data_IF_693658432146
#
_entry.id   IF_693658432146
#
_cell.length_a   1.000
_cell.length_b   1.000
_cell.length_c   1.000
_cell.angle_alpha   90.00
_cell.angle_beta   90.00
_cell.angle_gamma   90.00
#
_symmetry.space_group_name_H-M   'P 1'
#
loop_
_entity.id
_entity.type
_entity.pdbx_description
1 polymer ?
#
# COMPACT_ATOMS: atom_id res chain seq x y z
N UNK A 1 17.21 -25.26 0.59
CA UNK A 1 17.05 -23.86 0.50
C UNK A 1 15.32 -24.34 -0.38
N UNK A 2 14.94 -23.42 0.36
CA UNK A 2 13.36 -23.48 -0.52
C UNK A 2 13.47 -22.36 -1.84
N UNK A 3 13.50 -22.79 -3.54
CA UNK A 3 13.41 -21.72 -4.34
C UNK A 3 11.90 -20.93 -4.30
N UNK A 4 11.47 -19.81 -3.44
CA UNK A 4 10.65 -19.30 -3.80
C UNK A 4 10.15 -19.30 -5.34
N UNK A 5 9.42 -19.61 -5.83
CA UNK A 5 8.56 -20.01 -7.06
C UNK A 5 7.81 -18.48 -7.57
N UNK A 6 8.39 -18.33 -8.85
CA UNK A 6 7.82 -17.05 -9.25
C UNK A 6 5.99 -17.28 -8.78
N UNK A 7 5.69 -17.87 -9.24
CA UNK A 7 4.31 -18.43 -8.64
C UNK A 7 3.85 -17.67 -7.14
N UNK A 8 4.46 -18.15 -6.18
CA UNK A 8 3.87 -17.70 -4.94
C UNK A 8 4.54 -15.70 -5.18
N UNK A 9 4.55 -15.23 -5.66
CA UNK A 9 5.01 -13.59 -5.84
C UNK A 9 3.97 -13.34 -6.92
N UNK A 10 3.48 -13.71 -7.92
CA UNK A 10 2.16 -13.74 -8.55
C UNK A 10 0.92 -13.54 -7.69
N UNK A 11 0.56 -14.54 -7.17
CA UNK A 11 -0.15 -15.08 -5.48
C UNK A 11 -0.41 -13.78 -4.99
N UNK A 12 1.11 -13.28 -4.42
CA UNK A 12 1.26 -12.33 -3.17
C UNK A 12 0.55 -11.46 -3.65
N UNK A 13 1.36 -10.85 -5.12
CA UNK A 13 0.77 -9.56 -5.98
C UNK A 13 -0.66 -9.27 -6.01
N UNK A 14 -1.75 -10.83 -6.04
CA UNK A 14 -2.75 -10.53 -6.21
C UNK A 14 -4.08 -10.55 -4.86
N UNK A 15 -3.40 -11.12 -3.96
CA UNK A 15 -4.29 -11.41 -2.91
C UNK A 15 -3.31 -9.56 -1.87
N UNK A 16 -2.80 -8.87 -2.35
CA UNK A 16 -2.63 -7.71 -2.25
C UNK A 16 -3.19 -6.40 -2.69
N UNK A 17 -3.56 -6.56 -4.03
CA UNK A 17 -4.25 -6.24 -4.88
C UNK A 17 -5.81 -6.30 -4.53
N UNK A 18 -6.18 -7.71 -4.16
CA UNK A 18 -7.83 -7.55 -3.37
C UNK A 18 -7.85 -7.20 -2.04
N UNK A 19 -6.57 -7.36 -1.14
CA UNK A 19 -6.91 -6.39 -0.01
C UNK A 19 -6.97 -4.63 0.05
N UNK A 20 -6.45 -4.05 -0.67
CA UNK A 20 -6.33 -2.92 -0.64
C UNK A 20 -7.63 -2.72 -1.74
N UNK A 21 -8.19 -3.55 -2.59
CA UNK A 21 -9.63 -2.80 -3.23
C UNK A 21 -10.62 -3.53 -1.55
N UNK A 22 -10.45 -3.92 -0.78
CA UNK A 22 -11.35 -4.25 0.18
C UNK A 22 -11.01 -3.44 1.07
N UNK A 23 -9.43 -2.52 1.26
CA UNK A 23 -9.89 -1.32 1.98
C UNK A 23 -9.52 0.24 1.56
N UNK A 24 -10.57 -0.32 0.02
CA UNK A 24 -10.63 1.44 -0.26
C UNK A 24 -9.85 2.14 -0.38
N UNK A 25 -8.47 2.10 -0.40
CA UNK A 25 -7.24 2.72 -0.39
C UNK A 25 -7.45 3.41 -1.86
N UNK A 26 -7.35 4.49 -2.01
CA UNK A 26 -7.24 5.54 -3.22
C UNK A 26 -5.74 6.22 -3.59
N UNK A 27 -5.11 5.38 -4.42
CA UNK A 27 -3.19 5.62 -4.84
C UNK A 27 -3.88 6.91 -5.51
N UNK A 28 -3.60 8.32 -4.72
CA UNK A 28 -2.94 9.46 -5.57
C UNK A 28 -1.72 9.84 -5.51
N UNK A 29 -1.39 10.92 -6.48
CA UNK A 29 -0.19 11.42 -6.62
C UNK A 29 0.08 13.13 -6.92
N UNK A 30 0.21 13.47 -5.39
CA UNK A 30 0.47 14.86 -6.52
C UNK A 30 2.08 15.48 -6.72
N UNK A 31 1.87 16.05 -7.82
CA UNK A 31 3.02 16.47 -8.68
C UNK A 31 3.44 18.05 -8.85
N UNK A 32 4.17 18.24 -8.21
CA UNK A 32 4.70 20.09 -8.66
C UNK A 32 6.07 19.78 -9.27
N UNK A 33 6.14 20.88 -10.06
CA UNK A 33 7.22 21.35 -10.98
C UNK A 33 7.26 22.77 -10.24
N UNK A 34 8.57 22.74 -9.21
CA UNK A 34 9.32 23.60 -8.89
C UNK A 34 10.97 24.05 -9.21
N UNK A 35 10.79 25.58 -9.34
CA UNK A 35 12.42 26.10 -9.13
C UNK A 35 12.62 26.48 -8.21
N UNK A 36 14.00 26.82 -7.41
CA UNK A 36 14.32 27.50 -6.26
C UNK A 36 15.37 28.86 -7.26
N UNK A 37 14.44 29.96 -6.43
CA UNK A 37 15.40 31.44 -6.82
C UNK A 37 16.60 31.64 -6.11
N UNK A 38 17.34 32.27 -6.45
CA UNK A 38 18.64 32.67 -6.12
C UNK A 38 18.68 32.76 -4.24
N UNK A 39 17.63 33.27 -3.86
CA UNK A 39 17.14 33.24 -2.37
C UNK A 39 16.67 31.96 -2.22
N UNK A 40 17.06 31.04 -2.37
CA UNK A 40 16.20 29.68 -1.92
C UNK A 40 14.84 29.64 -1.70
N UNK A 41 13.95 30.09 -2.35
CA UNK A 41 12.41 30.45 -1.97
C UNK A 41 12.38 29.19 -3.19
N UNK A 42 10.86 28.29 -3.15
CA UNK A 42 10.58 27.54 -4.03
C UNK A 42 9.11 28.05 -4.83
N UNK A 43 9.55 28.33 -6.09
CA UNK A 43 8.65 29.00 -6.72
C UNK A 43 7.94 27.67 -8.18
N UNK A 44 6.24 27.34 -7.34
CA UNK A 44 5.98 26.47 -7.75
C UNK A 44 5.41 27.09 -9.26
N UNK A 45 5.80 26.20 -10.88
CA UNK A 45 5.54 26.71 -11.96
C UNK A 45 4.22 25.95 -12.17
N UNK A 46 3.98 24.51 -11.77
CA UNK A 46 2.79 23.89 -12.26
C UNK A 46 2.88 22.47 -11.35
N UNK A 47 1.11 22.53 -10.70
CA UNK A 47 0.73 21.07 -9.91
C UNK A 47 -0.27 20.50 -10.54
N UNK A 48 -0.17 19.06 -10.07
CA UNK A 48 -1.08 18.48 -10.84
C UNK A 48 -1.59 17.62 -9.65
N UNK A 49 -2.97 17.29 -9.25
CA UNK A 49 -3.48 16.55 -8.78
C UNK A 49 -4.07 15.65 -8.84
N UNK A 50 -3.79 14.08 -9.19
CA UNK A 50 -4.05 13.10 -10.17
C UNK A 50 -4.13 11.67 -9.66
N UNK A 51 -5.06 10.41 -10.34
CA UNK A 51 -4.56 9.03 -9.75
C UNK A 51 -4.01 9.32 -9.85
N UNK A 52 -2.97 7.79 -9.09
CA UNK A 52 -1.23 7.15 -9.31
C UNK A 52 -1.66 6.51 -10.68
N UNK A 53 -2.69 5.92 -11.02
CA UNK A 53 -2.63 4.72 -12.64
C UNK A 53 -2.46 5.49 -13.72
N UNK A 54 -3.20 6.78 -13.63
CA UNK A 54 -2.99 8.25 -14.76
C UNK A 54 -1.61 8.19 -14.82
N UNK A 55 -1.03 8.72 -13.78
CA UNK A 55 0.16 8.90 -14.00
C UNK A 55 1.16 8.07 -14.28
N UNK A 56 1.19 6.58 -13.86
CA UNK A 56 2.18 5.69 -14.54
C UNK A 56 1.96 5.43 -15.64
N UNK A 57 0.74 5.50 -16.03
CA UNK A 57 0.60 5.31 -17.78
C UNK A 57 0.67 6.31 -18.66
N UNK A 58 0.95 7.63 -18.36
CA UNK A 58 0.81 8.79 -19.11
C UNK A 58 2.43 9.87 -18.46
N UNK A 59 3.57 8.97 -17.90
CA UNK A 59 4.73 9.63 -17.35
C UNK A 59 5.37 10.59 -18.02
N UNK A 60 5.55 10.24 -19.27
CA UNK A 60 5.89 11.01 -20.31
C UNK A 60 4.94 12.64 -20.73
N UNK A 61 3.86 12.80 -20.25
CA UNK A 61 3.57 14.23 -20.22
C UNK A 61 3.67 14.86 -19.20
N UNK A 62 4.45 14.35 -18.02
CA UNK A 62 5.36 15.43 -16.86
C UNK A 62 6.64 15.58 -17.46
N UNK A 63 7.76 14.42 -17.74
CA UNK A 63 8.41 14.60 -18.40
C UNK A 63 8.43 15.78 -19.52
N UNK A 64 7.38 15.61 -20.50
CA UNK A 64 7.61 16.79 -21.38
C UNK A 64 7.41 18.08 -20.71
N UNK A 65 6.39 17.94 -20.09
CA UNK A 65 6.34 19.32 -19.59
C UNK A 65 7.74 20.19 -18.40
N UNK A 66 8.37 19.37 -17.85
CA UNK A 66 9.38 19.48 -17.07
C UNK A 66 10.57 20.17 -18.26
N UNK A 67 10.53 19.32 -19.48
CA UNK A 67 11.30 19.48 -20.65
C UNK A 67 10.84 20.66 -21.22
N UNK A 68 9.86 21.13 -21.03
CA UNK A 68 9.57 22.65 -21.88
C UNK A 68 9.55 23.47 -20.72
N UNK A 69 9.29 23.55 -19.66
CA UNK A 69 9.69 24.98 -18.52
C UNK A 69 11.30 24.57 -18.54
N UNK A 70 11.99 23.94 -18.67
CA UNK A 70 13.45 23.86 -18.87
C UNK A 70 13.87 24.79 -19.52
N UNK A 71 13.62 24.17 -20.82
CA UNK A 71 13.74 25.29 -22.04
C UNK A 71 12.93 26.88 -21.90
N UNK A 72 11.79 27.27 -21.26
CA UNK A 72 11.37 28.55 -21.01
C UNK A 72 12.29 29.13 -19.65
N UNK A 73 12.98 28.43 -18.79
CA UNK A 73 13.90 29.21 -18.20
C UNK A 73 15.37 28.58 -17.42
N UNK A 74 16.21 28.68 -18.59
CA UNK A 74 17.21 27.77 -18.75
C UNK A 74 18.11 27.97 -17.72
N UNK A 75 17.72 28.83 -17.00
CA UNK A 75 19.09 29.65 -15.88
C UNK A 75 18.51 29.04 -14.60
N UNK A 76 17.31 28.50 -14.86
CA UNK A 76 16.60 27.94 -13.43
C UNK A 76 16.87 26.34 -13.48
N UNK A 77 16.82 25.94 -12.32
CA UNK A 77 17.34 24.71 -11.73
C UNK A 77 15.57 23.92 -11.36
N UNK A 78 14.99 23.61 -12.59
CA UNK A 78 13.70 22.68 -12.40
C UNK A 78 13.76 21.53 -12.44
N UNK A 79 12.73 21.38 -10.80
CA UNK A 79 13.06 20.18 -10.37
C UNK A 79 10.87 19.24 -10.13
N UNK A 80 11.13 18.39 -10.24
CA UNK A 80 9.62 17.77 -10.02
C UNK A 80 9.84 16.94 -8.82
N UNK A 81 8.69 17.31 -7.89
CA UNK A 81 8.64 16.91 -6.96
C UNK A 81 7.38 15.43 -6.96
N UNK A 82 7.37 14.38 -6.06
CA UNK A 82 6.02 13.47 -6.53
C UNK A 82 5.50 13.12 -4.75
N UNK A 83 4.27 13.59 -4.43
CA UNK A 83 3.63 13.32 -3.04
C UNK A 83 3.15 11.70 -3.46
N UNK A 84 2.83 10.92 -2.66
CA UNK A 84 1.96 9.47 -3.28
C UNK A 84 1.37 9.45 -1.57
N UNK A 85 0.04 9.92 -1.97
CA UNK A 85 -1.02 9.61 -0.57
C UNK A 85 -2.41 8.90 -0.95
N UNK A 86 -3.51 8.85 -0.11
CA UNK A 86 -4.67 7.91 -0.03
C UNK A 86 -5.14 9.26 0.11
N UNK A 87 -6.63 9.65 -1.07
CA UNK A 87 -6.97 10.45 -1.13
C UNK A 87 -8.27 10.60 0.22
N UNK A 88 -8.79 9.52 0.47
CA UNK A 88 -9.63 9.74 1.61
C UNK A 88 -9.19 9.81 2.80
N UNK A 89 -8.07 9.21 3.05
CA UNK A 89 -7.74 9.35 4.29
C UNK A 89 -6.53 10.71 4.54
N UNK A 90 -5.72 11.07 3.29
CA UNK A 90 -5.06 12.08 3.19
C UNK A 90 -3.21 11.61 3.65
N UNK A 91 -3.20 10.09 4.13
CA UNK A 91 -2.51 9.66 4.71
C UNK A 91 -1.08 9.23 2.96
N UNK A 92 -0.08 9.62 3.83
CA UNK A 92 1.33 9.56 2.72
C UNK A 92 0.99 7.74 2.25
N UNK A 93 1.35 7.13 0.97
CA UNK A 93 1.51 5.91 0.47
C UNK A 93 2.74 5.30 0.20
N UNK A 94 3.58 5.87 1.06
CA UNK A 94 5.25 6.04 0.54
C UNK A 94 5.59 4.12 1.04
N UNK A 95 6.56 4.35 0.69
CA UNK A 95 7.13 2.51 1.74
C UNK A 95 6.87 2.80 2.74
N UNK A 96 7.07 1.68 3.25
CA UNK A 96 6.49 1.43 5.08
C UNK A 96 5.44 1.82 5.45
N UNK A 97 4.39 2.83 4.83
CA UNK A 97 3.33 3.12 4.96
C UNK A 97 2.51 2.51 6.20
N UNK A 98 1.94 2.99 7.53
CA UNK A 98 0.73 2.77 8.18
C UNK A 98 -0.26 1.86 7.16
N UNK A 99 -0.59 2.39 5.88
CA UNK A 99 -1.70 1.74 5.13
C UNK A 99 -1.43 0.76 4.18
N UNK A 100 0.08 0.77 3.65
CA UNK A 100 0.75 -0.39 3.17
C UNK A 100 0.36 -1.89 4.21
N UNK A 101 1.03 -1.51 5.19
CA UNK A 101 1.67 -2.05 6.51
C UNK A 101 -0.16 -3.07 6.60
N UNK A 102 -1.07 -2.24 6.85
CA UNK A 102 -2.40 -2.88 6.74
C UNK A 102 -3.23 -3.72 5.53
N UNK A 103 -3.01 -3.12 4.65
CA UNK A 103 -3.04 -4.33 3.53
C UNK A 103 -2.34 -5.24 3.40
N UNK A 104 -1.04 -5.51 3.28
CA UNK A 104 -0.12 -6.51 3.80
C UNK A 104 -0.42 -7.53 4.58
N UNK A 105 -0.94 -6.77 5.80
CA UNK A 105 -1.27 -7.90 7.06
C UNK A 105 -2.76 -8.38 6.53
N UNK A 106 -3.47 -7.87 5.82
CA UNK A 106 -5.14 -8.21 5.85
C UNK A 106 -4.67 -9.26 4.55
N UNK A 107 -4.01 -9.37 3.38
CA UNK A 107 -3.45 -10.24 2.50
C UNK A 107 -3.24 -11.25 3.22
N UNK A 108 -1.91 -11.47 4.21
CA UNK A 108 -1.29 -12.34 4.81
C UNK A 108 -2.47 -13.21 5.74
N UNK A 109 -3.37 -12.49 6.50
CA UNK A 109 -5.15 -13.21 7.19
C UNK A 109 -5.54 -13.95 6.28
N UNK A 110 -5.97 -13.03 4.73
CA UNK A 110 -6.90 -13.80 4.09
C UNK A 110 -6.12 -14.83 3.16
N UNK A 111 -5.05 -15.25 3.17
CA UNK A 111 -3.62 -15.95 2.79
C UNK A 111 -3.67 -17.48 3.87
N UNK A 112 -4.00 -16.95 5.08
CA UNK A 112 -3.58 -18.09 6.15
C UNK A 112 -5.25 -18.77 6.26
N UNK A 113 -6.06 -17.78 6.16
CA UNK A 113 -7.48 -18.63 6.33
C UNK A 113 -7.99 -19.14 5.18
N UNK A 114 -7.49 -19.33 3.73
CA UNK A 114 -7.08 -20.05 2.66
C UNK A 114 -6.44 -21.27 2.92
N UNK A 115 -5.39 -21.02 3.56
CA UNK A 115 -4.12 -22.34 3.06
C UNK A 115 -5.25 -22.99 4.98
N UNK A 116 -5.76 -22.57 5.66
CA UNK A 116 -6.17 -23.22 6.91
C UNK A 116 -7.70 -24.18 5.86
N UNK A 117 -8.08 -23.81 5.26
CA UNK A 117 -9.29 -24.05 4.71
C UNK A 117 -8.58 -25.16 3.85
N UNK A 118 -7.97 -24.89 2.81
CA UNK A 118 -7.44 -25.98 1.86
C UNK A 118 -7.06 -27.42 2.33
N UNK A 119 -6.32 -26.97 3.94
CA UNK A 119 -5.53 -28.22 4.90
C UNK A 119 -6.70 -28.44 5.38
N UNK A 120 -7.88 -27.83 5.82
CA UNK A 120 -9.17 -28.91 6.38
C UNK A 120 -9.84 -29.63 5.50
N UNK A 121 -9.52 -29.28 4.02
CA UNK A 121 -10.41 -30.08 3.15
C UNK A 121 -9.99 -31.24 2.82
N UNK A 122 -8.45 -30.89 2.63
CA UNK A 122 -7.51 -32.53 1.89
C UNK A 122 -7.63 -33.19 3.19
N UNK A 123 -7.39 -33.05 4.34
CA UNK A 123 -7.69 -33.60 5.36
C UNK A 123 -8.43 -34.49 5.79
N UNK A 124 -9.98 -33.94 5.33
CA UNK A 124 -11.16 -34.53 5.39
C UNK A 124 -11.05 -35.47 4.26
N UNK A 125 -10.90 -35.08 3.07
CA UNK A 125 -10.90 -36.27 1.64
C UNK A 125 -9.78 -37.30 2.21
N UNK A 126 -8.71 -37.50 2.54
CA UNK A 126 -7.48 -38.16 2.62
C UNK A 126 -7.22 -38.88 3.74
N UNK A 127 -7.67 -38.26 5.18
CA UNK A 127 -7.76 -38.95 6.07
C UNK A 127 -8.53 -39.28 7.26
N UNK A 128 -8.94 -41.20 7.06
CA UNK A 128 -9.92 -41.45 7.98
C UNK A 128 -10.11 -40.70 9.76
N UNK A 129 -8.92 -40.47 9.89
CA UNK A 129 -8.58 -40.46 11.62
C UNK A 129 -8.35 -38.86 11.82
N UNK A 130 -8.62 -37.99 10.82
CA UNK A 130 -8.08 -36.88 11.08
C UNK A 130 -9.38 -36.27 12.14
N UNK A 131 -9.16 -35.63 13.25
CA UNK A 131 -10.16 -35.03 13.70
C UNK A 131 -9.76 -33.61 14.42
N UNK A 132 -10.38 -32.67 14.09
CA UNK A 132 -9.74 -31.10 13.93
C UNK A 132 -9.53 -30.67 15.46
N UNK A 133 -9.92 -31.11 16.50
CA UNK A 133 -9.92 -30.93 17.82
C UNK A 133 -8.25 -31.40 18.48
N UNK A 134 -8.28 -32.16 18.00
CA UNK A 134 -6.62 -32.92 18.16
C UNK A 134 -5.60 -32.58 17.34
N UNK A 135 -5.70 -32.02 16.47
CA UNK A 135 -4.49 -31.84 15.53
C UNK A 135 -3.73 -30.52 16.15
N UNK A 136 -2.65 -30.91 16.74
CA UNK A 136 -1.57 -29.86 17.58
C UNK A 136 -1.01 -28.73 15.95
N UNK A 137 -1.11 -29.54 14.95
CA UNK A 137 -0.79 -28.16 13.52
C UNK A 137 -1.56 -27.24 13.40
N UNK A 138 -2.81 -27.75 13.46
CA UNK A 138 -4.01 -26.68 13.28
C UNK A 138 -3.82 -25.33 14.42
N UNK A 139 -4.39 -26.42 15.83
CA UNK A 139 -3.98 -25.43 17.16
C UNK A 139 -3.09 -24.42 17.03
N UNK A 140 -1.56 -24.56 16.62
CA UNK A 140 -0.61 -23.81 16.88
C UNK A 140 -0.62 -22.94 15.70
N UNK A 141 -1.42 -22.92 14.40
CA UNK A 141 -2.03 -22.25 13.44
C UNK A 141 -2.86 -21.36 13.65
N UNK A 142 -3.80 -21.64 14.36
CA UNK A 142 -5.29 -21.03 14.75
C UNK A 142 -4.69 -19.58 15.82
N UNK A 143 -3.75 -20.15 16.27
CA UNK A 143 -2.72 -19.64 17.53
C UNK A 143 -2.30 -18.35 17.08
N UNK A 144 -1.69 -18.33 16.48
CA UNK A 144 -0.81 -17.32 14.94
C UNK A 144 -1.85 -16.68 14.34
N UNK A 145 -2.64 -17.51 14.01
CA UNK A 145 -3.53 -16.03 12.73
C UNK A 145 -4.58 -15.15 14.33
N UNK A 146 -4.86 -15.71 15.28
CA UNK A 146 -5.35 -14.75 16.32
C UNK A 146 -4.46 -13.81 16.74
N UNK A 147 -2.83 -13.81 16.51
CA UNK A 147 -1.78 -13.03 16.80
C UNK A 147 -1.54 -11.99 16.04
N UNK A 148 -1.88 -12.22 14.60
CA UNK A 148 -2.09 -11.65 13.28
C UNK A 148 -3.27 -10.69 13.06
N UNK A 149 -4.39 -11.21 13.58
CA UNK A 149 -5.73 -10.81 13.63
C UNK A 149 -5.44 -8.91 14.92
N UNK A 150 -5.40 -9.51 16.00
CA UNK A 150 -4.89 -8.46 16.76
C UNK A 150 -4.30 -7.69 16.49
N UNK A 151 -2.85 -8.15 16.20
CA UNK A 151 -1.83 -7.08 15.51
C UNK A 151 -2.36 -5.84 14.35
N UNK A 152 -3.22 -6.88 13.48
CA UNK A 152 -4.01 -5.96 12.72
C UNK A 152 -4.82 -5.06 13.22
N UNK A 153 -5.75 -5.67 14.05
CA UNK A 153 -6.60 -4.52 14.74
C UNK A 153 -6.05 -3.39 15.96
N UNK A 154 -4.59 -3.37 16.27
CA UNK A 154 -3.92 -3.23 16.53
C UNK A 154 -3.29 -1.24 15.66
N UNK A 155 -3.06 -1.90 14.91
CA UNK A 155 -2.34 -1.41 13.56
C UNK A 155 -4.04 -0.41 12.52
N UNK A 156 -4.80 -1.13 12.98
CA UNK A 156 -6.16 -0.27 12.67
C UNK A 156 -6.50 1.21 13.38
N UNK A 157 -6.54 0.53 14.62
CA UNK A 157 -6.61 1.95 15.51
C UNK A 157 -5.32 2.99 15.51
N UNK A 158 -4.58 2.38 15.19
CA UNK A 158 -3.19 3.76 15.03
C UNK A 158 -3.25 4.28 13.45
N UNK A 159 -4.26 3.96 12.63
CA UNK A 159 -4.42 4.76 11.52
C UNK A 159 -5.07 5.51 11.78
N UNK A 160 -6.72 4.74 12.52
CA UNK A 160 -7.63 5.85 12.73
C UNK A 160 -7.13 7.13 13.97
N UNK A 161 -6.27 6.84 14.43
CA UNK A 161 -5.38 8.07 15.06
C UNK A 161 -5.50 9.15 14.06
N UNK A 162 -3.89 8.46 13.21
CA UNK A 162 -3.31 8.96 12.64
C UNK A 162 -4.16 9.76 11.46
N UNK A 163 -5.05 9.77 10.72
CA UNK A 163 -6.31 10.16 9.97
C UNK A 163 -7.05 11.48 10.48
N UNK A 164 -7.01 11.08 11.88
CA UNK A 164 -7.67 12.22 12.97
C UNK A 164 -6.80 13.12 13.29
N UNK A 165 -5.62 12.71 13.55
CA UNK A 165 -4.38 13.86 13.32
C UNK A 165 -4.61 14.81 12.50
N UNK A 166 -4.33 14.18 11.37
CA UNK A 166 -4.14 14.88 9.88
C UNK A 166 -5.75 15.33 9.92
N UNK A 167 -6.46 15.25 9.95
CA UNK A 167 -8.03 15.91 9.63
C UNK A 167 -7.51 17.56 10.21
N UNK A 168 -7.34 17.40 11.71
CA UNK A 168 -7.28 18.26 12.87
C UNK A 168 -6.39 19.15 12.54
N UNK A 169 -5.50 19.07 11.71
CA UNK A 169 -4.58 20.06 11.13
C UNK A 169 -4.38 20.34 9.54
N UNK A 170 -5.54 20.13 9.04
CA UNK A 170 -5.81 20.67 7.67
C UNK A 170 -7.07 21.81 8.00
N UNK A 171 -8.15 21.93 9.10
CA UNK A 171 -9.15 22.47 9.43
C UNK A 171 -8.57 24.00 10.32
N UNK A 172 -7.15 23.64 10.92
CA UNK A 172 -6.78 25.12 11.59
C UNK A 172 -6.21 25.60 10.78
#
# INVERSE_FOLDING_TARGET
>A
MVQERIDDWWEYAKDLARAERELQIERWVYISIEYKDEAGRKCRLHSYDLPRELHERYRWVIRWREARLQCQYPRENINTYYSYYDKRTGLRTDFNSCLMKLAAAKAQITRAERKEAEYLAYQRLNNLFFDEQTDEQLFKFRQKLRTKKESYHLLAEKIQTAVATHKASHTG
#
